data_IF_413518846894
#
_entry.id   IF_413518846894
#
_cell.length_a   1.000
_cell.length_b   1.000
_cell.length_c   1.000
_cell.angle_alpha   90.00
_cell.angle_beta   90.00
_cell.angle_gamma   90.00
#
_symmetry.space_group_name_H-M   'P 1'
#
loop_
_entity.id
_entity.type
_entity.pdbx_description
1 polymer ?
#
# COMPACT_ATOMS: atom_id res chain seq x y z
N UNK A 1 -17.53 -29.70 16.35
CA UNK A 1 -17.19 -29.38 15.03
C UNK A 1 -17.02 -27.55 15.51
N UNK A 2 -15.73 -27.43 15.69
CA UNK A 2 -15.24 -25.75 15.42
C UNK A 2 -15.72 -25.38 13.83
N UNK A 3 -16.96 -24.33 13.81
CA UNK A 3 -16.51 -23.76 12.65
C UNK A 3 -15.46 -23.05 12.44
N UNK A 4 -15.22 -23.03 11.09
CA UNK A 4 -14.15 -21.93 10.53
C UNK A 4 -14.64 -20.60 11.17
N UNK A 5 -13.80 -19.49 11.58
CA UNK A 5 -14.44 -18.14 12.02
C UNK A 5 -14.24 -17.44 10.89
N UNK A 6 -15.12 -17.36 10.39
CA UNK A 6 -15.11 -15.66 9.42
C UNK A 6 -14.01 -14.75 9.20
N UNK A 7 -13.43 -14.75 8.77
CA UNK A 7 -12.35 -13.33 8.87
C UNK A 7 -10.94 -13.46 9.51
N UNK A 8 -10.30 -13.81 9.14
CA UNK A 8 -8.53 -13.54 10.14
C UNK A 8 -8.31 -12.58 9.28
N UNK A 9 -7.60 -11.36 10.32
CA UNK A 9 -6.97 -10.58 9.54
C UNK A 9 -6.46 -10.09 8.31
N UNK A 10 -6.15 -10.86 7.62
CA UNK A 10 -5.81 -10.86 6.43
C UNK A 10 -6.95 -11.06 5.76
N UNK A 11 -8.26 -11.62 5.52
CA UNK A 11 -9.50 -11.21 5.18
C UNK A 11 -10.05 -10.07 5.09
N UNK A 12 -10.13 -9.49 6.62
CA UNK A 12 -10.61 -8.63 6.58
C UNK A 12 -9.66 -6.81 6.01
N UNK A 13 -8.43 -6.95 6.12
CA UNK A 13 -7.63 -6.30 5.34
C UNK A 13 -7.93 -6.60 3.78
N UNK A 14 -8.32 -7.57 3.26
CA UNK A 14 -8.64 -7.69 1.58
C UNK A 14 -10.01 -6.81 1.70
N UNK A 15 -11.03 -7.53 1.97
CA UNK A 15 -12.12 -6.94 2.37
C UNK A 15 -12.13 -5.29 2.55
N UNK A 16 -11.68 -4.74 3.62
CA UNK A 16 -11.12 -3.23 3.97
C UNK A 16 -10.48 -2.81 2.52
N UNK A 17 -9.72 -3.21 1.88
CA UNK A 17 -8.94 -3.02 0.24
C UNK A 17 -9.74 -2.89 -0.65
N UNK A 18 -11.16 -3.84 -0.52
CA UNK A 18 -11.76 -3.92 -1.96
C UNK A 18 -12.69 -2.91 -1.54
N UNK A 19 -13.40 -2.26 -0.72
CA UNK A 19 -14.11 -1.18 -0.26
C UNK A 19 -13.62 -0.10 -0.40
N UNK A 20 -12.78 0.08 -0.25
CA UNK A 20 -11.89 1.53 -0.25
C UNK A 20 -11.68 1.45 -1.80
N UNK A 21 -11.01 0.84 -2.84
CA UNK A 21 -10.83 0.81 -3.70
C UNK A 21 -12.33 0.85 -4.84
N UNK A 22 -13.07 0.08 -4.45
CA UNK A 22 -14.48 0.43 -5.17
C UNK A 22 -15.21 2.16 -5.20
N UNK A 23 -14.67 2.71 -3.69
CA UNK A 23 -15.32 3.63 -3.45
C UNK A 23 -14.49 4.73 -4.34
N UNK A 24 -12.92 4.40 -4.25
CA UNK A 24 -12.50 5.25 -4.79
C UNK A 24 -12.55 5.22 -6.86
N UNK A 25 -12.96 4.19 -7.57
CA UNK A 25 -12.82 3.81 -8.98
C UNK A 25 -14.41 4.07 -9.04
N UNK A 26 -15.53 4.44 -8.02
CA UNK A 26 -17.07 5.40 -8.31
C UNK A 26 -16.63 6.72 -8.92
N UNK A 27 -15.16 7.06 -8.42
CA UNK A 27 -14.45 8.59 -8.61
C UNK A 27 -14.41 8.79 -10.20
N UNK A 28 -14.03 7.76 -10.63
CA UNK A 28 -13.28 7.51 -12.11
C UNK A 28 -13.99 6.84 -12.87
N UNK A 29 -14.94 7.61 -13.90
CA UNK A 29 -15.84 6.76 -14.53
C UNK A 29 -15.55 6.10 -15.66
N UNK A 30 -15.44 5.28 -16.32
CA UNK A 30 -14.51 4.26 -17.12
C UNK A 30 -13.89 5.45 -18.54
N UNK A 31 -12.61 4.90 -18.65
CA UNK A 31 -11.69 5.63 -19.61
C UNK A 31 -11.03 7.13 -19.30
N UNK A 32 -10.96 7.38 -18.12
CA UNK A 32 -10.79 8.86 -17.37
C UNK A 32 -8.87 9.16 -16.84
N UNK A 33 -8.73 7.71 -16.62
CA UNK A 33 -6.97 7.99 -16.10
C UNK A 33 -6.86 6.19 -16.32
N UNK A 34 -5.43 6.04 -16.20
CA UNK A 34 -4.66 4.84 -15.84
C UNK A 34 -5.06 4.54 -14.23
N UNK A 35 -6.15 3.97 -13.95
CA UNK A 35 -6.82 3.72 -12.59
C UNK A 35 -5.84 2.82 -11.71
N UNK A 36 -5.14 1.45 -12.74
CA UNK A 36 -4.57 0.45 -11.97
C UNK A 36 -3.11 1.40 -11.41
N UNK A 37 -2.34 2.15 -11.89
CA UNK A 37 -1.66 2.81 -12.08
C UNK A 37 -1.53 3.68 -10.66
N UNK A 38 -2.46 4.81 -10.54
CA UNK A 38 -3.03 5.50 -9.65
C UNK A 38 -3.53 4.81 -8.34
N UNK A 39 -3.79 3.52 -8.26
CA UNK A 39 -4.16 3.08 -7.18
C UNK A 39 -2.73 2.33 -6.78
N UNK A 40 -2.02 1.82 -7.13
CA UNK A 40 -0.58 1.28 -7.06
C UNK A 40 -0.08 2.28 -6.39
N UNK A 41 0.14 3.43 -7.06
CA UNK A 41 0.79 4.75 -6.46
C UNK A 41 0.35 5.26 -5.04
N UNK A 42 -0.70 5.10 -4.77
CA UNK A 42 -1.44 5.49 -3.54
C UNK A 42 -1.28 4.48 -2.80
N UNK A 43 -1.11 3.60 -2.65
CA UNK A 43 -1.06 2.17 -1.53
C UNK A 43 0.62 2.20 -1.57
N UNK A 44 1.68 2.21 -2.46
CA UNK A 44 2.68 2.39 -2.63
C UNK A 44 3.27 3.74 -1.19
N UNK A 45 3.01 4.65 -2.05
CA UNK A 45 3.13 6.14 -0.90
C UNK A 45 2.78 5.79 0.61
N UNK A 46 1.32 5.06 0.90
CA UNK A 46 0.82 4.85 2.06
C UNK A 46 1.97 3.80 3.02
N UNK A 47 2.30 2.67 2.01
CA UNK A 47 2.94 1.76 2.90
C UNK A 47 4.95 2.22 3.13
N UNK A 48 5.04 3.33 2.38
CA UNK A 48 6.18 4.07 2.45
C UNK A 48 6.38 4.71 3.80
N UNK A 49 5.57 5.83 3.35
CA UNK A 49 5.40 6.85 4.72
C UNK A 49 5.29 6.28 5.90
N UNK A 50 4.68 4.95 6.11
CA UNK A 50 3.81 4.13 7.35
C UNK A 50 5.42 3.50 7.72
N UNK A 51 6.15 3.07 6.94
CA UNK A 51 7.62 2.02 7.12
C UNK A 51 8.22 3.20 7.51
N UNK A 52 8.55 4.68 7.34
CA UNK A 52 9.74 5.31 7.68
C UNK A 52 8.85 5.96 8.75
N UNK A 53 7.51 6.31 9.14
CA UNK A 53 7.59 6.30 10.69
C UNK A 53 7.94 5.57 11.41
N UNK A 54 7.62 4.36 11.19
CA UNK A 54 7.82 3.32 12.29
C UNK A 54 9.48 3.06 12.49
N UNK A 55 10.02 3.28 11.40
CA UNK A 55 11.91 3.33 11.76
C UNK A 55 12.54 4.22 12.02
N UNK A 56 11.94 5.44 12.03
CA UNK A 56 12.00 6.79 12.41
C UNK A 56 13.04 7.45 11.22
N UNK A 57 12.48 7.60 9.88
CA UNK A 57 13.12 7.52 9.00
C UNK A 57 14.36 6.93 8.58
N UNK A 58 14.62 6.27 9.12
CA UNK A 58 15.94 5.36 8.80
C UNK A 58 15.64 4.24 7.36
N UNK A 59 16.21 4.71 6.39
CA UNK A 59 16.19 3.92 5.10
C UNK A 59 16.59 2.85 5.47
N UNK A 60 17.73 2.53 5.83
CA UNK A 60 18.17 1.07 5.86
C UNK A 60 17.57 -0.12 6.98
N UNK A 61 16.72 0.45 7.41
CA UNK A 61 15.69 0.09 8.56
C UNK A 61 14.39 -0.21 7.74
N UNK A 62 13.95 0.60 6.49
CA UNK A 62 12.92 0.84 6.19
C UNK A 62 12.92 -0.41 5.07
N UNK A 63 14.31 -0.23 4.35
CA UNK A 63 14.48 -1.85 3.10
C UNK A 63 14.51 -2.74 3.55
N UNK A 64 15.21 -2.82 4.76
CA UNK A 64 15.15 -4.29 5.27
C UNK A 64 13.11 -4.89 5.90
N UNK A 65 12.75 -4.07 6.26
CA UNK A 65 11.48 -4.16 6.78
C UNK A 65 10.32 -4.45 6.04
N UNK A 66 10.76 -4.00 4.50
CA UNK A 66 9.61 -4.14 3.67
C UNK A 66 10.53 -5.29 2.63
N UNK A 67 11.23 -5.54 2.83
CA UNK A 67 12.56 -6.25 1.73
C UNK A 67 12.69 -5.88 0.54
N UNK A 68 12.60 -4.66 0.57
CA UNK A 68 13.36 -3.71 -0.64
C UNK A 68 14.89 -4.00 -0.80
N UNK A 69 15.22 -4.13 -1.73
CA UNK A 69 16.64 -3.55 -2.03
C UNK A 69 16.86 -2.18 -1.68
N UNK A 70 17.74 -1.62 -1.40
CA UNK A 70 17.97 -0.24 -0.75
C UNK A 70 17.86 0.58 -1.98
N UNK A 71 18.36 0.42 -2.99
CA UNK A 71 18.18 1.27 -4.51
C UNK A 71 16.94 1.35 -4.88
N UNK A 72 16.12 0.63 -4.83
CA UNK A 72 14.46 0.85 -4.85
C UNK A 72 14.08 1.36 -3.98
N UNK A 73 14.06 1.45 -2.93
CA UNK A 73 13.69 2.22 -1.41
C UNK A 73 13.53 3.52 -1.77
N UNK A 74 15.46 4.15 -2.32
CA UNK A 74 15.46 5.69 -2.51
C UNK A 74 15.00 6.04 -3.69
N UNK A 75 14.33 5.46 -4.49
CA UNK A 75 14.32 6.16 -6.20
C UNK A 75 12.74 6.16 -5.53
N UNK A 76 12.00 5.22 -4.79
CA UNK A 76 10.66 5.09 -4.80
C UNK A 76 10.25 6.39 -3.25
N UNK A 77 11.57 6.97 -3.15
CA UNK A 77 11.22 8.21 -1.71
C UNK A 77 11.55 9.13 -2.95
N UNK A 78 12.26 9.28 -3.36
CA UNK A 78 12.48 10.56 -4.34
C UNK A 78 11.07 10.73 -5.17
N UNK A 79 10.72 9.48 -5.76
CA UNK A 79 9.65 9.91 -6.68
C UNK A 79 8.39 10.06 -5.80
N UNK A 80 8.03 10.01 -4.70
CA UNK A 80 7.01 10.39 -4.17
C UNK A 80 7.60 11.55 -3.37
N UNK A 81 8.49 11.91 -3.13
CA UNK A 81 8.74 13.58 -2.25
C UNK A 81 8.40 12.96 -0.83
N UNK A 82 9.09 11.87 -0.52
CA UNK A 82 9.16 11.49 1.38
C UNK A 82 10.02 11.57 1.87
#
# INVERSE_FOLDING_TARGET
MSAPRPGGPAADLHRAAAALLAAKMAQYPEGTAPLYDLMVEELDRAILAEALRLTGRNQARTAALLGLHRTTLRNKIRQYGL
#
